data_IF_409853757239
#
_entry.id   IF_409853757239
#
_cell.length_a   1.000
_cell.length_b   1.000
_cell.length_c   1.000
_cell.angle_alpha   90.00
_cell.angle_beta   90.00
_cell.angle_gamma   90.00
#
_symmetry.space_group_name_H-M   'P 1'
#
loop_
_entity.id
_entity.type
_entity.pdbx_description
1 polymer ?
#
# COMPACT_ATOMS: atom_id res chain seq x y z
N UNK A 1 -8.45 34.21 10.74
CA UNK A 1 -7.23 34.60 10.13
C UNK A 1 -6.53 33.20 9.33
N UNK A 2 -6.71 31.85 9.76
CA UNK A 2 -5.76 31.03 9.03
C UNK A 2 -6.66 30.23 8.24
N UNK A 3 -6.56 30.34 6.89
CA UNK A 3 -7.27 29.77 5.43
C UNK A 3 -6.47 29.83 4.05
N UNK A 4 -5.08 30.14 3.42
CA UNK A 4 -4.62 30.57 3.01
C UNK A 4 -3.10 30.48 2.57
N UNK A 5 -2.51 30.02 3.83
CA UNK A 5 -0.60 30.02 3.47
C UNK A 5 0.07 28.64 4.06
N UNK A 6 -0.89 27.79 4.72
CA UNK A 6 -0.19 26.09 4.45
C UNK A 6 -1.09 25.45 4.03
N UNK A 7 -0.90 24.74 3.10
CA UNK A 7 -1.08 23.23 1.76
C UNK A 7 -1.94 22.13 3.09
N UNK A 8 -2.20 22.21 3.44
CA UNK A 8 -2.81 21.13 4.95
C UNK A 8 -4.47 21.31 5.01
N UNK A 9 -5.23 20.16 4.52
CA UNK A 9 -6.60 19.91 4.82
C UNK A 9 -6.96 19.72 6.08
N UNK A 10 -7.90 20.96 6.16
CA UNK A 10 -8.80 21.28 7.48
C UNK A 10 -9.67 20.12 7.92
N UNK A 11 -10.22 20.02 6.62
CA UNK A 11 -11.74 19.44 7.02
C UNK A 11 -11.67 18.34 5.71
N UNK A 12 -12.18 17.06 6.21
CA UNK A 12 -12.37 15.84 5.34
C UNK A 12 -13.66 16.10 4.48
N UNK A 13 -12.65 15.82 2.69
CA UNK A 13 -13.95 16.08 1.29
C UNK A 13 -13.80 14.67 1.04
N UNK A 14 -14.98 14.91 0.51
CA UNK A 14 -16.15 13.52 0.09
C UNK A 14 -16.11 13.90 -1.17
N UNK A 15 -15.50 12.93 -1.84
CA UNK A 15 -15.55 13.21 -3.72
C UNK A 15 -16.03 11.38 -4.19
N UNK A 16 -16.46 11.55 -5.13
CA UNK A 16 -16.82 10.55 -5.95
C UNK A 16 -16.23 10.35 -7.48
N UNK A 17 -15.83 9.14 -8.13
CA UNK A 17 -15.16 9.22 -9.27
C UNK A 17 -15.41 7.64 -9.74
N UNK A 18 -15.44 7.58 -11.06
CA UNK A 18 -15.63 6.04 -11.31
C UNK A 18 -14.49 5.56 -12.03
N UNK A 19 -14.44 4.25 -11.80
CA UNK A 19 -13.07 3.31 -12.01
C UNK A 19 -13.30 2.15 -12.72
N UNK A 20 -13.28 1.55 -13.75
CA UNK A 20 -13.09 0.17 -14.15
C UNK A 20 -14.58 -0.23 -14.48
N UNK A 21 -15.54 0.71 -14.31
CA UNK A 21 -17.05 0.17 -14.10
C UNK A 21 -17.83 0.16 -12.36
N UNK A 22 -16.61 0.75 -11.84
CA UNK A 22 -17.38 0.47 -10.35
C UNK A 22 -16.99 2.42 -9.62
N UNK A 23 -17.86 2.17 -8.81
CA UNK A 23 -18.31 3.95 -8.22
C UNK A 23 -17.20 3.66 -6.56
N UNK A 24 -16.26 4.90 -6.61
CA UNK A 24 -15.51 4.81 -5.52
C UNK A 24 -15.85 6.20 -4.99
N UNK A 25 -16.00 6.04 -3.86
CA UNK A 25 -16.96 7.47 -2.92
C UNK A 25 -15.07 7.52 -1.87
N UNK A 26 -14.41 8.68 -2.34
CA UNK A 26 -13.14 8.95 -1.39
C UNK A 26 -13.29 9.78 -0.40
N UNK A 27 -13.07 9.39 0.49
CA UNK A 27 -12.91 10.80 1.73
C UNK A 27 -11.64 10.87 1.99
N UNK A 28 -11.02 12.49 2.09
CA UNK A 28 -9.53 12.37 1.83
C UNK A 28 -9.81 12.83 3.46
N UNK A 29 -8.95 12.89 4.10
CA UNK A 29 -8.71 12.61 5.48
C UNK A 29 -7.74 13.52 6.51
N UNK A 30 -8.17 14.71 7.10
CA UNK A 30 -7.05 15.31 7.55
C UNK A 30 -5.33 14.49 7.93
N UNK A 31 -4.36 15.17 7.74
CA UNK A 31 -3.38 14.63 7.97
C UNK A 31 -2.80 15.57 9.08
N UNK A 32 -3.29 15.96 10.16
CA UNK A 32 -2.91 16.86 11.31
C UNK A 32 -3.19 16.58 12.19
N UNK A 33 -2.55 16.59 13.68
CA UNK A 33 -3.41 15.43 15.10
C UNK A 33 -4.38 16.25 15.44
N UNK A 34 -4.51 17.52 15.21
CA UNK A 34 -5.43 18.47 15.51
C UNK A 34 -6.63 18.16 15.48
N UNK A 35 -6.85 17.24 14.32
CA UNK A 35 -8.20 16.78 13.45
C UNK A 35 -8.57 15.47 13.57
N UNK A 36 -7.64 14.74 14.77
CA UNK A 36 -8.20 13.08 14.93
C UNK A 36 -9.51 12.94 14.71
N UNK A 37 -10.17 13.84 15.64
CA UNK A 37 -11.82 13.51 15.51
C UNK A 37 -12.81 13.37 14.47
N UNK A 38 -12.00 14.32 13.12
CA UNK A 38 -12.86 13.91 12.09
C UNK A 38 -11.84 12.84 11.45
N UNK A 39 -10.91 12.54 11.59
CA UNK A 39 -10.49 11.09 10.71
C UNK A 39 -11.29 10.13 11.37
N UNK A 40 -11.40 9.89 12.92
CA UNK A 40 -12.31 9.19 13.29
C UNK A 40 -13.61 8.80 13.00
N UNK A 41 -14.24 9.93 12.68
CA UNK A 41 -15.45 9.86 11.98
C UNK A 41 -15.28 9.49 10.67
N UNK A 42 -14.85 9.78 9.79
CA UNK A 42 -14.33 9.33 8.58
C UNK A 42 -14.31 7.77 8.97
N UNK A 43 -13.37 7.03 9.72
CA UNK A 43 -13.08 5.56 9.67
C UNK A 43 -14.32 4.83 10.36
N UNK A 44 -15.45 5.49 10.64
CA UNK A 44 -16.22 5.09 11.09
C UNK A 44 -17.24 4.41 10.61
N UNK A 45 -17.34 4.76 9.21
CA UNK A 45 -18.46 5.27 8.26
C UNK A 45 -17.47 4.61 7.03
N UNK A 46 -16.52 3.99 6.54
CA UNK A 46 -15.39 3.47 5.42
C UNK A 46 -15.49 1.97 5.70
N UNK A 47 -15.77 1.82 4.55
CA UNK A 47 -15.60 0.27 4.00
C UNK A 47 -13.75 -0.69 4.21
N UNK A 48 -13.36 0.21 3.89
CA UNK A 48 -11.67 0.70 4.05
C UNK A 48 -10.88 1.60 3.65
N UNK A 49 -9.46 1.80 4.00
CA UNK A 49 -8.69 2.94 3.74
C UNK A 49 -7.35 2.59 2.84
N UNK A 50 -6.94 4.00 2.53
CA UNK A 50 -5.54 3.58 2.18
C UNK A 50 -4.65 4.24 3.14
N UNK A 51 -3.67 3.98 3.62
CA UNK A 51 -2.93 4.42 4.49
C UNK A 51 -1.65 5.18 3.62
N UNK A 52 -1.24 6.13 3.28
CA UNK A 52 -0.02 6.89 2.78
C UNK A 52 0.94 7.27 3.65
N UNK A 53 2.18 6.55 3.74
CA UNK A 53 3.35 7.17 3.97
C UNK A 53 4.41 7.77 3.59
N UNK A 54 4.99 8.76 3.73
CA UNK A 54 6.03 9.18 3.27
C UNK A 54 7.33 8.57 3.48
N UNK A 55 7.66 8.23 1.93
CA UNK A 55 9.10 7.68 1.57
C UNK A 55 10.14 7.65 2.62
N UNK A 56 10.28 8.85 3.09
CA UNK A 56 11.77 9.32 3.68
C UNK A 56 11.06 9.18 5.48
N UNK A 57 10.02 9.86 5.98
CA UNK A 57 9.71 9.35 7.30
C UNK A 57 9.07 8.16 8.13
N UNK A 58 8.62 7.73 6.63
CA UNK A 58 7.99 6.22 7.56
C UNK A 58 6.71 6.62 8.18
N UNK A 59 6.33 5.40 9.44
CA UNK A 59 5.39 5.74 10.32
C UNK A 59 6.41 6.77 11.58
N UNK A 60 4.92 7.49 11.89
CA UNK A 60 5.06 8.89 12.42
C UNK A 60 4.29 8.70 13.29
N UNK A 61 4.35 9.84 14.56
CA UNK A 61 3.64 9.19 15.81
C UNK A 61 2.01 9.72 15.51
N UNK A 62 2.16 9.90 14.82
CA UNK A 62 0.37 10.39 13.95
C UNK A 62 0.01 9.23 13.36
N UNK A 63 0.68 8.88 12.42
CA UNK A 63 0.52 7.61 11.86
C UNK A 63 -0.19 6.51 12.93
N UNK A 64 0.78 6.48 13.84
CA UNK A 64 -0.03 5.06 15.21
C UNK A 64 -0.91 5.75 15.40
N UNK A 65 -1.58 7.45 15.51
CA UNK A 65 -2.62 6.61 16.22
C UNK A 65 -3.91 6.72 15.23
N UNK A 66 -3.65 7.13 14.03
CA UNK A 66 -4.86 6.78 12.90
C UNK A 66 -4.72 5.69 12.82
N UNK A 67 -3.66 4.38 13.12
CA UNK A 67 -3.41 3.62 12.78
C UNK A 67 -4.54 2.39 14.21
N UNK A 68 -4.15 2.96 14.98
CA UNK A 68 -5.39 2.43 16.51
C UNK A 68 -6.35 2.89 16.38
N UNK A 69 -6.95 3.82 15.51
CA UNK A 69 -8.47 4.41 15.01
C UNK A 69 -8.84 3.38 14.47
N UNK A 70 -8.01 2.95 13.10
CA UNK A 70 -8.54 2.07 11.90
C UNK A 70 -8.76 0.62 12.78
N UNK A 71 -7.69 0.38 13.43
CA UNK A 71 -8.17 -0.89 14.27
C UNK A 71 -9.29 -1.09 15.20
N UNK A 72 -9.58 -0.28 15.95
CA UNK A 72 -10.72 -0.07 16.30
C UNK A 72 -12.26 0.29 16.02
N UNK A 73 -12.24 0.52 14.84
CA UNK A 73 -13.23 0.23 13.76
C UNK A 73 -13.06 -1.20 12.83
N UNK A 74 -12.15 -2.03 12.84
CA UNK A 74 -11.96 -3.32 11.93
C UNK A 74 -12.19 -1.99 10.54
N UNK A 75 -11.16 -1.58 10.03
CA UNK A 75 -10.83 -0.76 8.60
C UNK A 75 -10.03 -1.57 8.30
N UNK A 76 -10.64 -2.70 7.12
CA UNK A 76 -9.32 -3.19 6.25
C UNK A 76 -9.14 -2.12 5.44
N UNK A 77 -7.30 -2.08 5.57
CA UNK A 77 -6.16 -0.80 5.11
C UNK A 77 -5.55 -1.60 4.26
N UNK A 78 -5.29 -0.70 2.58
CA UNK A 78 -4.06 -0.93 2.09
C UNK A 78 -2.90 0.08 2.18
N UNK A 79 -1.60 -0.54 2.30
CA UNK A 79 -0.47 1.40 2.77
C UNK A 79 0.30 1.56 1.21
N UNK A 80 0.14 2.76 1.03
CA UNK A 80 0.94 3.26 -0.26
C UNK A 80 2.22 3.99 0.39
N UNK A 81 3.08 3.83 0.28
CA UNK A 81 4.49 4.59 0.36
C UNK A 81 4.59 5.60 -0.83
N UNK A 82 4.37 7.08 -0.58
CA UNK A 82 4.39 8.20 -1.64
C UNK A 82 6.01 8.48 -1.44
N UNK A 83 5.99 9.46 -2.48
CA UNK A 83 6.96 10.31 -2.70
C UNK A 83 8.79 9.75 -2.40
N UNK A 84 8.07 8.65 -3.08
CA UNK A 84 9.82 7.74 -3.48
C UNK A 84 10.76 8.94 -4.57
N UNK A 85 10.08 9.45 -4.74
CA UNK A 85 11.06 10.73 -5.87
C UNK A 85 12.40 11.95 -4.59
N UNK A 86 12.04 11.93 -3.61
CA UNK A 86 12.43 12.33 -2.00
C UNK A 86 13.93 11.83 -1.83
N UNK A 87 15.05 13.07 -1.54
CA UNK A 87 16.00 12.61 -0.86
C UNK A 87 16.11 11.29 0.24
N UNK A 88 16.16 10.66 0.47
CA UNK A 88 16.64 9.69 1.22
C UNK A 88 15.29 9.00 1.91
N UNK A 89 14.31 8.82 0.67
CA UNK A 89 13.44 7.98 0.58
C UNK A 89 13.81 6.71 0.83
N UNK A 90 12.77 5.75 1.57
CA UNK A 90 12.97 4.39 2.02
C UNK A 90 11.95 3.51 1.86
N UNK A 91 12.26 2.52 0.98
CA UNK A 91 10.43 2.26 0.92
C UNK A 91 10.83 0.99 2.02
N UNK A 92 12.05 0.07 2.27
CA UNK A 92 12.02 -0.76 3.17
C UNK A 92 12.39 -0.78 4.69
N UNK A 93 12.49 1.10 4.74
CA UNK A 93 12.69 1.54 6.01
C UNK A 93 10.78 1.32 6.72
N UNK A 94 10.11 1.58 5.44
CA UNK A 94 8.69 1.93 5.59
C UNK A 94 7.97 1.05 5.73
N UNK A 95 8.27 -0.02 5.53
CA UNK A 95 7.88 -1.67 5.56
C UNK A 95 8.42 -2.14 6.91
N UNK A 96 9.54 -1.90 7.64
CA UNK A 96 10.37 -2.26 8.78
C UNK A 96 9.57 -1.40 9.75
N UNK A 97 9.17 0.09 9.83
CA UNK A 97 8.47 0.95 10.57
C UNK A 97 7.21 0.26 10.55
N UNK A 98 6.33 -0.49 9.98
CA UNK A 98 4.79 -0.90 10.12
C UNK A 98 4.79 -2.22 11.19
N UNK A 99 6.14 -3.17 10.94
CA UNK A 99 6.45 -3.50 11.93
C UNK A 99 7.39 -3.45 13.20
N UNK A 100 7.41 -2.77 13.57
CA UNK A 100 7.78 -2.17 15.06
C UNK A 100 7.32 -0.92 15.31
N UNK A 101 6.60 -0.09 14.62
CA UNK A 101 5.93 0.89 15.23
C UNK A 101 4.14 0.65 15.35
N UNK A 102 3.79 -0.34 14.66
CA UNK A 102 2.48 -0.11 14.74
C UNK A 102 2.13 -1.71 15.05
N UNK A 103 3.01 -2.56 14.98
CA UNK A 103 2.81 -4.10 15.20
C UNK A 103 1.99 -4.51 14.13
N UNK A 104 2.38 -3.77 12.66
CA UNK A 104 1.37 -4.29 11.47
C UNK A 104 2.12 -5.61 10.84
N UNK A 105 1.06 -6.29 10.00
CA UNK A 105 1.85 -7.75 9.16
C UNK A 105 2.14 -6.94 7.63
N UNK A 106 3.22 -6.42 7.15
CA UNK A 106 2.68 -5.74 5.58
C UNK A 106 3.34 -7.01 4.65
N UNK A 107 2.41 -7.11 3.99
CA UNK A 107 2.69 -7.82 3.02
C UNK A 107 2.83 -6.99 1.50
N UNK A 108 4.30 -7.01 0.89
CA UNK A 108 4.76 -6.32 -0.12
C UNK A 108 3.68 -6.61 -1.65
N UNK A 109 3.20 -5.86 -2.14
CA UNK A 109 2.89 -6.39 -3.28
C UNK A 109 3.51 -5.95 -4.53
N UNK A 110 3.93 -4.78 -4.68
CA UNK A 110 5.37 -4.06 -5.05
C UNK A 110 6.67 -3.71 -4.42
N UNK A 111 7.39 -3.79 -5.56
CA UNK A 111 8.64 -3.08 -4.76
C UNK A 111 9.26 -1.80 -6.03
N UNK A 112 10.18 -0.95 -5.52
CA UNK A 112 10.36 -0.12 -6.18
C UNK A 112 11.62 -0.05 -7.07
N UNK A 113 11.55 0.25 -7.91
CA UNK A 113 12.41 0.58 -9.05
C UNK A 113 13.62 1.67 -8.95
N UNK A 114 14.91 1.41 -8.11
CA UNK A 114 15.17 3.16 -7.47
C UNK A 114 14.85 3.73 -6.90
N UNK A 115 15.18 4.84 -6.07
CA UNK A 115 14.75 5.54 -5.42
C UNK A 115 15.14 7.13 -6.00
N UNK A 116 14.34 7.98 -4.62
CA UNK A 116 15.06 9.46 -4.73
C UNK A 116 15.14 9.88 -6.71
N UNK A 117 15.59 10.30 -7.29
CA UNK A 117 15.82 11.19 -8.77
C UNK A 117 16.11 10.36 -9.37
N UNK A 118 16.55 8.82 -9.32
CA UNK A 118 16.32 7.48 -9.61
C UNK A 118 14.99 6.34 -9.44
N UNK A 119 13.81 6.87 -8.53
CA UNK A 119 12.76 6.37 -8.43
C UNK A 119 12.07 6.60 -10.22
N UNK A 120 11.79 5.58 -11.43
CA UNK A 120 11.36 5.21 -12.54
C UNK A 120 10.38 4.33 -12.50
N UNK A 121 9.45 3.34 -11.74
CA UNK A 121 9.31 2.35 -11.62
C UNK A 121 8.58 1.29 -10.69
N UNK A 122 8.14 0.07 -10.71
CA UNK A 122 7.99 -0.76 -9.70
C UNK A 122 8.16 -1.92 -10.47
N UNK A 123 8.05 -3.06 -9.52
CA UNK A 123 8.17 -4.35 -10.00
C UNK A 123 6.64 -5.32 -9.19
N UNK A 124 5.46 -5.48 -10.16
CA UNK A 124 4.85 -6.13 -9.97
C UNK A 124 4.79 -7.53 -9.09
N UNK A 125 4.64 -8.04 -8.12
CA UNK A 125 5.33 -8.79 -7.57
C UNK A 125 4.22 -10.23 -7.74
N UNK A 126 2.84 -9.62 -8.17
CA UNK A 126 1.61 -10.68 -8.64
C UNK A 126 1.93 -10.71 -10.24
N UNK A 127 1.95 -10.42 -11.10
CA UNK A 127 2.72 -10.63 -12.17
C UNK A 127 4.59 -10.99 -12.82
N UNK A 128 5.29 -10.40 -11.56
CA UNK A 128 6.82 -10.54 -12.12
C UNK A 128 7.07 -9.93 -12.95
N UNK A 129 6.31 -8.48 -13.11
CA UNK A 129 7.08 -7.38 -14.43
C UNK A 129 7.67 -6.29 -13.51
N UNK A 130 8.57 -5.82 -14.42
CA UNK A 130 8.57 -4.26 -14.26
C UNK A 130 7.34 -3.33 -14.74
N UNK A 131 7.16 -2.10 -14.12
CA UNK A 131 6.01 -1.27 -14.57
C UNK A 131 7.21 -0.01 -14.32
N UNK A 132 7.34 0.52 -15.75
CA UNK A 132 8.36 1.80 -15.83
C UNK A 132 7.17 2.77 -16.44
N UNK A 133 6.84 4.14 -15.39
CA UNK A 133 6.55 5.15 -16.35
C UNK A 133 7.89 6.19 -17.20
N UNK A 134 7.24 6.50 -18.30
CA UNK A 134 7.90 6.99 -19.05
C UNK A 134 7.99 8.80 -19.08
N UNK A 135 7.07 9.02 -17.95
CA UNK A 135 7.37 10.44 -18.06
C UNK A 135 6.47 11.02 -16.14
N UNK A 136 7.13 12.23 -16.04
CA UNK A 136 6.04 12.46 -14.46
C UNK A 136 4.87 12.92 -14.68
N UNK A 137 4.28 13.03 -15.68
CA UNK A 137 2.98 13.48 -16.19
C UNK A 137 1.59 13.13 -15.84
N UNK A 138 0.85 13.73 -15.32
CA UNK A 138 -0.40 13.30 -15.07
C UNK A 138 -1.16 12.55 -16.49
N UNK A 139 -1.22 11.23 -16.28
CA UNK A 139 -1.57 10.64 -17.21
C UNK A 139 -0.47 9.89 -18.27
N UNK A 140 0.85 9.87 -17.35
CA UNK A 140 1.77 8.99 -18.14
C UNK A 140 1.51 7.46 -18.48
N UNK A 141 1.86 7.24 -20.24
CA UNK A 141 1.97 5.60 -19.88
C UNK A 141 2.76 5.19 -19.32
N UNK A 142 2.72 4.26 -18.83
CA UNK A 142 3.16 2.90 -18.76
C UNK A 142 4.05 2.05 -20.05
N UNK A 143 5.31 1.05 -19.28
CA UNK A 143 5.32 0.01 -20.32
C UNK A 143 5.91 -1.38 -19.07
N UNK A 144 5.58 -2.69 -19.89
CA UNK A 144 5.96 -3.75 -18.86
C UNK A 144 7.07 -4.05 -19.22
N UNK A 145 8.21 -4.23 -18.74
CA UNK A 145 8.86 -4.74 -19.06
C UNK A 145 9.66 -5.98 -18.07
N UNK A 146 10.46 -6.62 -18.68
CA UNK A 146 11.09 -7.60 -17.61
C UNK A 146 11.99 -6.81 -16.54
N UNK A 147 11.68 -7.67 -14.98
CA UNK A 147 12.11 -7.11 -14.32
C UNK A 147 13.94 -6.78 -14.21
N UNK A 148 15.20 -5.84 -13.83
CA UNK A 148 16.15 -5.70 -13.60
C UNK A 148 16.86 -6.57 -13.25
N UNK A 149 17.83 -7.19 -13.89
CA UNK A 149 18.80 -8.39 -13.40
C UNK A 149 19.29 -8.12 -11.98
N UNK A 150 19.49 -6.72 -11.22
CA UNK A 150 19.92 -6.55 -9.96
C UNK A 150 18.96 -6.39 -9.20
N UNK A 151 17.72 -6.53 -9.14
CA UNK A 151 16.49 -6.21 -8.72
C UNK A 151 15.73 -7.69 -8.29
N UNK A 152 16.41 -9.08 -9.62
CA UNK A 152 15.36 -9.69 -9.83
C UNK A 152 15.46 -11.28 -8.86
N UNK A 153 17.00 -11.18 -7.92
CA UNK A 153 16.38 -12.29 -6.57
C UNK A 153 15.79 -11.37 -5.47
N UNK A 154 15.81 -10.10 -5.33
CA UNK A 154 14.64 -9.63 -4.21
C UNK A 154 13.86 -9.78 -4.33
N UNK A 155 13.19 -9.38 -6.14
CA UNK A 155 11.97 -9.38 -6.29
C UNK A 155 11.59 -10.97 -5.97
N UNK A 156 12.24 -12.02 -6.44
CA UNK A 156 11.97 -13.51 -6.12
C UNK A 156 11.72 -13.94 -4.19
N UNK A 157 12.64 -13.23 -3.63
CA UNK A 157 12.47 -12.72 -2.06
C UNK A 157 11.45 -13.02 -1.69
N UNK A 158 10.81 -11.39 -2.27
CA UNK A 158 9.71 -10.86 -1.73
C UNK A 158 8.52 -11.49 -2.43
N UNK A 159 8.45 -11.98 -3.32
CA UNK A 159 7.68 -12.72 -3.96
C UNK A 159 7.49 -14.36 -3.10
N UNK A 160 8.09 -14.74 -2.78
CA UNK A 160 8.02 -15.96 -2.08
C UNK A 160 6.97 -15.58 -0.56
N UNK A 161 7.85 -14.10 0.20
CA UNK A 161 6.84 -13.65 0.96
C UNK A 161 5.12 -13.68 0.70
N UNK A 162 4.72 -12.95 -0.21
CA UNK A 162 3.36 -12.44 -0.92
C UNK A 162 3.00 -13.69 -0.74
N UNK A 163 3.23 -14.99 -1.33
CA UNK A 163 2.89 -16.63 -1.97
C UNK A 163 2.44 -17.10 -0.74
N UNK A 164 3.49 -17.28 0.33
CA UNK A 164 3.37 -17.99 1.92
C UNK A 164 2.67 -17.34 2.66
N UNK A 165 2.27 -15.85 3.02
CA UNK A 165 1.39 -15.05 3.63
C UNK A 165 -0.02 -15.65 2.50
N UNK A 166 0.04 -15.46 1.45
CA UNK A 166 -1.90 -15.62 1.00
C UNK A 166 -2.38 -16.76 1.06
N UNK A 167 -1.41 -18.14 0.83
CA UNK A 167 -1.72 -19.48 0.45
C UNK A 167 -1.90 -20.15 2.03
N UNK A 168 -1.68 -19.26 2.83
CA UNK A 168 -2.22 -19.63 4.70
C UNK A 168 -3.47 -19.00 4.67
N UNK A 169 -4.08 -18.95 3.95
CA UNK A 169 -5.85 -18.37 3.98
C UNK A 169 -6.54 -19.34 3.23
N UNK A 170 -5.92 -20.83 2.75
CA UNK A 170 -6.73 -21.90 2.13
C UNK A 170 -5.70 -22.81 1.74
N UNK A 171 -6.39 -24.00 2.35
CA UNK A 171 -5.77 -25.01 2.55
C UNK A 171 -5.19 -25.47 1.56
N UNK A 172 -6.43 -25.69 0.66
CA UNK A 172 -5.93 -26.51 -1.16
C UNK A 172 -4.71 -25.56 -1.66
N UNK A 173 -4.81 -24.54 -1.82
CA UNK A 173 -3.43 -23.83 -2.16
C UNK A 173 -2.72 -23.85 -1.45
N UNK A 174 -2.84 -23.73 -0.40
CA UNK A 174 -1.24 -24.22 0.15
C UNK A 174 -0.64 -25.92 0.19
N UNK A 175 -1.94 -27.09 0.03
CA UNK A 175 -1.08 -27.71 -0.14
C UNK A 175 -0.19 -28.35 -1.60
N UNK A 176 -1.19 -27.55 -2.96
CA UNK A 176 -0.61 -27.47 -4.03
C UNK A 176 0.55 -26.81 -4.06
N UNK A 177 0.97 -25.62 -3.21
CA UNK A 177 2.20 -24.58 -2.98
C UNK A 177 3.37 -25.49 -2.34
N UNK A 178 3.09 -26.34 -1.44
CA UNK A 178 4.03 -27.38 -0.59
C UNK A 178 4.21 -28.15 -1.82
N UNK A 179 3.53 -28.94 -2.63
CA UNK A 179 3.62 -29.89 -3.84
C UNK A 179 4.86 -29.04 -4.90
N UNK A 180 4.79 -27.82 -4.68
CA UNK A 180 5.79 -27.24 -5.72
C UNK A 180 5.05 -26.33 -6.69
N UNK A 181 3.52 -26.52 -6.10
CA UNK A 181 2.88 -25.61 -7.30
C UNK A 181 2.41 -24.23 -7.08
N UNK A 182 2.90 -23.38 -7.29
CA UNK A 182 2.41 -21.86 -7.55
C UNK A 182 1.15 -21.38 -8.11
N UNK A 183 0.42 -20.57 -7.03
CA UNK A 183 -1.20 -19.94 -7.45
C UNK A 183 -0.50 -19.14 -8.43
N UNK A 184 -1.83 -19.06 -9.25
CA UNK A 184 -2.07 -18.73 -10.72
C UNK A 184 -2.43 -16.46 -10.13
N UNK A 185 -2.32 -15.62 -11.06
CA UNK A 185 -2.09 -14.59 -10.97
C UNK A 185 -3.84 -13.95 -10.18
N UNK A 186 -4.69 -14.80 -10.75
CA UNK A 186 -6.48 -14.61 -10.40
C UNK A 186 -6.52 -15.11 -8.83
N UNK A 187 -6.29 -16.36 -8.76
CA UNK A 187 -5.93 -17.57 -7.38
C UNK A 187 -5.31 -16.05 -6.37
N UNK A 188 -4.01 -15.80 -6.36
CA UNK A 188 -3.23 -15.13 -5.62
C UNK A 188 -4.27 -13.68 -5.13
N UNK A 189 -4.54 -13.19 -6.11
CA UNK A 189 -5.10 -11.42 -6.38
C UNK A 189 -6.85 -11.68 -5.28
N UNK A 190 -7.44 -13.26 -5.23
CA UNK A 190 -8.44 -13.22 -4.56
C UNK A 190 -8.12 -13.63 -3.09
N UNK A 191 -6.85 -14.05 -2.87
CA UNK A 191 -6.29 -14.42 -1.81
C UNK A 191 -5.69 -13.27 -0.78
N UNK A 192 -5.04 -12.03 -1.43
CA UNK A 192 -4.48 -10.94 -1.24
C UNK A 192 -5.88 -10.20 -0.68
N UNK A 193 -7.03 -10.41 -1.59
CA UNK A 193 -8.14 -9.39 -1.33
C UNK A 193 -8.78 -9.83 -0.01
N UNK A 194 -8.73 -11.88 -0.06
CA UNK A 194 -9.44 -12.10 1.01
C UNK A 194 -8.59 -11.75 2.40
N UNK A 195 -7.30 -11.78 2.75
CA UNK A 195 -6.50 -11.09 3.55
C UNK A 195 -6.81 -9.90 4.04
N UNK A 196 -6.57 -8.84 3.33
CA UNK A 196 -7.13 -7.61 3.41
C UNK A 196 -8.67 -7.24 4.13
N UNK A 197 -9.52 -7.98 3.42
CA UNK A 197 -10.91 -7.47 3.91
C UNK A 197 -11.20 -8.51 5.02
N UNK A 198 -10.75 -9.60 5.36
CA UNK A 198 -10.33 -10.42 6.81
C UNK A 198 -9.63 -9.67 8.18
N UNK A 199 -8.96 -8.94 7.57
CA UNK A 199 -7.75 -8.13 8.43
C UNK A 199 -6.59 -9.55 9.13
N UNK A 200 -6.18 -9.88 7.89
CA UNK A 200 -5.08 -10.76 8.37
C UNK A 200 -3.59 -10.58 8.50
N UNK A 201 -3.64 -9.99 7.44
CA UNK A 201 -2.42 -8.75 7.21
C UNK A 201 -2.08 -7.77 8.25
N UNK A 202 -3.08 -7.69 9.18
CA UNK A 202 -3.26 -6.35 10.17
C UNK A 202 -1.86 -6.36 11.51
#
# INVERSE_FOLDING_TARGET
GWSRSKSATITSAATTCFWNGKRLNIIDTPGHVDFTIEVERSLRVLDGAVCVLDGNQGVEPQTETVWRQADKYNVPRVVFVNKMDKIGADFFKCVDDIVTRVAGKPVCLQLPIGSESNFRGVIDLIRMRAIIWDDEALGAKYREDDIPADLADKAAEYRTKLIEAAVDLDDEVMSAYLEGVEPDEATLKRLVRKAVVTRTFN
#
